data_IF_114874149514
#
_entry.id   IF_114874149514
#
_cell.length_a   1.000
_cell.length_b   1.000
_cell.length_c   1.000
_cell.angle_alpha   90.00
_cell.angle_beta   90.00
_cell.angle_gamma   90.00
#
_symmetry.space_group_name_H-M   'P 1'
#
loop_
_entity.id
_entity.type
_entity.pdbx_description
1 polymer ?
#
# COMPACT_ATOMS: atom_id res chain seq x y z
N UNK A 1 -11.02 -13.89 7.99
CA UNK A 1 -10.32 -12.52 6.89
C UNK A 1 -8.80 -12.58 7.39
N UNK A 2 -8.40 -12.29 5.82
CA UNK A 2 -6.69 -12.17 6.33
C UNK A 2 -6.31 -10.69 6.02
N UNK A 3 -5.67 -9.79 6.62
CA UNK A 3 -4.99 -8.93 5.97
C UNK A 3 -3.55 -9.03 5.88
N UNK A 4 -3.21 -9.21 4.85
CA UNK A 4 -1.97 -9.50 4.41
C UNK A 4 -1.35 -8.37 3.83
N UNK A 5 0.24 -8.00 4.73
CA UNK A 5 1.35 -7.08 5.20
C UNK A 5 0.25 -5.48 5.80
N UNK A 6 0.10 -6.28 6.80
CA UNK A 6 -1.27 -5.08 8.05
C UNK A 6 -0.28 -3.98 8.79
N UNK A 7 0.58 -4.22 8.39
CA UNK A 7 2.02 -3.00 9.06
C UNK A 7 1.26 -2.63 10.30
N UNK A 8 1.69 -1.68 10.58
CA UNK A 8 0.91 -1.18 11.76
C UNK A 8 -0.70 -1.54 12.51
N UNK A 9 -1.55 -2.37 11.57
CA UNK A 9 -2.44 -2.77 12.11
C UNK A 9 -4.02 -1.89 12.14
N UNK A 10 -3.51 -0.65 11.90
CA UNK A 10 -5.03 0.26 11.59
C UNK A 10 -5.67 -0.15 10.73
N UNK A 11 -6.17 -0.80 9.55
CA UNK A 11 -6.63 -1.56 8.53
C UNK A 11 -7.21 -2.61 9.26
N UNK A 12 -6.68 -3.82 9.81
CA UNK A 12 -6.80 -5.11 10.99
C UNK A 12 -7.81 -4.75 12.03
N UNK A 13 -7.45 -3.32 12.49
CA UNK A 13 -8.25 -3.26 13.35
C UNK A 13 -10.28 -2.57 13.01
N UNK A 14 -9.83 -1.49 12.46
CA UNK A 14 -10.89 -1.57 11.56
C UNK A 14 -11.80 -2.11 10.83
N UNK A 15 -11.25 -3.28 10.40
CA UNK A 15 -11.62 -4.61 9.91
C UNK A 15 -12.21 -5.51 10.94
N UNK A 16 -11.52 -5.72 11.94
CA UNK A 16 -12.48 -6.58 13.10
C UNK A 16 -13.50 -5.51 14.05
N UNK A 17 -13.31 -4.25 13.76
CA UNK A 17 -14.47 -3.40 14.48
C UNK A 17 -15.70 -3.77 13.75
N UNK A 18 -15.97 -3.86 12.09
CA UNK A 18 -16.75 -4.71 11.38
C UNK A 18 -16.95 -5.85 11.47
N UNK A 19 -16.37 -6.64 11.07
CA UNK A 19 -16.47 -7.92 11.61
C UNK A 19 -17.07 -8.51 13.00
N UNK A 20 -16.99 -7.55 14.07
CA UNK A 20 -16.80 -7.99 15.01
C UNK A 20 -16.63 -9.81 15.61
N UNK A 21 -17.33 -9.89 17.00
CA UNK A 21 -16.79 -10.85 17.41
C UNK A 21 -17.47 -12.57 17.13
N UNK A 22 -18.22 -12.22 15.75
CA UNK A 22 -19.01 -13.42 15.17
C UNK A 22 -17.62 -14.43 14.28
N UNK A 23 -16.74 -13.32 13.82
CA UNK A 23 -15.65 -13.65 13.26
C UNK A 23 -14.52 -13.60 13.67
N UNK A 24 -13.48 -13.67 12.73
CA UNK A 24 -12.00 -13.78 12.98
C UNK A 24 -11.14 -12.62 11.93
N UNK A 25 -10.45 -11.95 12.65
CA UNK A 25 -9.34 -11.84 11.33
C UNK A 25 -7.82 -11.58 11.86
N UNK A 26 -7.25 -12.49 10.73
CA UNK A 26 -5.65 -12.64 10.79
C UNK A 26 -4.85 -11.37 10.63
N UNK A 27 -4.02 -10.56 11.10
CA UNK A 27 -3.02 -9.20 10.42
C UNK A 27 -1.42 -10.10 10.57
N UNK A 28 -1.10 -10.11 9.32
CA UNK A 28 0.13 -10.84 8.70
C UNK A 28 0.84 -9.62 8.45
N UNK A 29 2.05 -9.32 8.82
CA UNK A 29 3.51 -8.43 7.88
C UNK A 29 4.52 -9.26 8.19
N UNK A 30 5.97 -8.71 7.56
CA UNK A 30 7.13 -9.16 7.37
C UNK A 30 7.67 -8.69 7.95
N UNK A 31 7.47 -7.67 9.37
CA UNK A 31 8.07 -7.02 10.64
C UNK A 31 7.89 -7.27 11.66
N UNK A 32 8.55 -8.33 12.87
CA UNK A 32 8.52 -8.16 13.72
C UNK A 32 7.85 -7.12 14.74
N UNK A 33 9.28 -6.31 14.30
CA UNK A 33 8.37 -4.80 15.01
C UNK A 33 7.21 -4.30 15.09
N UNK A 34 6.28 -4.20 13.71
CA UNK A 34 5.54 -3.78 13.59
C UNK A 34 4.41 -5.07 14.28
N UNK A 35 4.53 -6.23 14.09
CA UNK A 35 3.34 -7.02 14.71
C UNK A 35 3.40 -6.81 16.38
N UNK A 36 4.71 -6.52 17.31
CA UNK A 36 5.32 -6.56 18.68
C UNK A 36 4.23 -5.14 19.24
N UNK A 37 4.42 -4.00 17.79
CA UNK A 37 3.01 -2.79 18.31
C UNK A 37 1.98 -2.80 18.23
N UNK A 38 0.94 -3.60 17.51
CA UNK A 38 0.08 -4.15 16.81
C UNK A 38 -0.14 -4.98 18.41
N UNK A 39 0.53 -6.28 18.80
CA UNK A 39 0.18 -6.53 20.17
C UNK A 39 0.22 -6.25 20.98
N UNK A 40 0.81 -5.11 21.45
CA UNK A 40 0.51 -4.08 22.63
C UNK A 40 -0.98 -2.79 22.73
N UNK A 41 -0.97 -3.22 21.32
CA UNK A 41 -2.81 -2.36 21.56
C UNK A 41 -3.90 -3.63 22.19
N UNK A 42 -3.34 -4.11 22.77
CA UNK A 42 -4.65 -5.34 22.97
C UNK A 42 -5.86 -4.90 22.30
N UNK A 43 -5.26 -5.87 21.40
CA UNK A 43 -6.33 -6.38 19.98
C UNK A 43 -7.66 -7.16 20.58
N UNK A 44 -8.73 -6.91 20.38
CA UNK A 44 -9.97 -7.80 20.85
C UNK A 44 -10.06 -9.66 20.51
N UNK A 45 -10.28 -10.40 20.99
CA UNK A 45 -9.87 -11.94 20.69
C UNK A 45 -10.24 -12.30 19.64
N UNK A 46 -11.21 -11.74 18.92
CA UNK A 46 -11.19 -12.11 17.34
C UNK A 46 -10.41 -11.62 16.59
N UNK A 47 -9.13 -10.35 16.66
CA UNK A 47 -8.10 -9.90 15.98
C UNK A 47 -6.75 -10.64 16.61
N UNK A 48 -5.85 -11.66 15.70
CA UNK A 48 -4.75 -11.90 15.67
C UNK A 48 -4.28 -11.45 14.88
N UNK A 49 -2.55 -11.07 15.23
CA UNK A 49 -1.38 -10.47 14.76
C UNK A 49 -0.23 -12.05 13.92
N UNK A 50 0.62 -11.96 13.37
CA UNK A 50 1.60 -12.99 13.13
C UNK A 50 3.23 -12.26 12.16
N UNK A 51 4.05 -12.55 12.75
CA UNK A 51 5.21 -12.04 11.46
C UNK A 51 5.07 -13.40 10.65
N UNK A 52 4.78 -13.02 8.92
CA UNK A 52 5.02 -14.19 8.26
C UNK A 52 5.04 -13.12 6.88
N UNK A 53 5.88 -14.10 5.54
CA UNK A 53 6.03 -13.09 4.53
C UNK A 53 4.66 -14.02 3.77
N UNK A 54 4.33 -12.68 2.80
CA UNK A 54 3.20 -12.95 2.17
C UNK A 54 3.49 -13.94 0.38
N UNK A 55 4.64 -14.13 0.59
CA UNK A 55 5.09 -15.14 -1.00
C UNK A 55 5.00 -16.57 0.12
N UNK A 56 5.00 -17.01 1.54
CA UNK A 56 5.11 -18.28 2.17
C UNK A 56 4.18 -18.32 3.48
N UNK A 57 2.47 -17.66 3.19
CA UNK A 57 1.95 -18.17 4.67
C UNK A 57 1.96 -19.45 4.82
N UNK A 58 2.07 -19.53 5.94
CA UNK A 58 2.08 -20.59 6.95
C UNK A 58 0.18 -21.22 7.25
N UNK A 59 -0.20 -20.00 7.22
CA UNK A 59 -1.78 -20.42 6.60
C UNK A 59 -2.35 -21.40 5.84
N UNK A 60 -3.39 -22.13 6.32
CA UNK A 60 -3.50 -23.65 5.38
C UNK A 60 -4.38 -23.12 4.03
N UNK A 61 -4.70 -23.93 3.02
CA UNK A 61 -5.52 -23.51 2.23
C UNK A 61 -6.70 -23.49 2.63
N UNK A 62 -7.98 -23.04 1.87
CA UNK A 62 -9.29 -22.59 2.06
C UNK A 62 -9.79 -22.33 3.12
N UNK A 63 -9.00 -21.52 4.07
CA UNK A 63 -9.46 -21.46 5.37
C UNK A 63 -10.12 -19.65 5.01
N UNK A 64 -9.48 -18.72 4.65
CA UNK A 64 -10.28 -17.49 4.64
C UNK A 64 -11.32 -17.48 3.95
N UNK A 65 -12.18 -16.55 4.55
CA UNK A 65 -13.52 -15.86 3.14
C UNK A 65 -13.32 -14.74 2.59
N UNK A 66 -12.39 -13.85 3.32
CA UNK A 66 -11.55 -13.00 2.37
C UNK A 66 -9.91 -12.33 2.60
N UNK A 67 -9.26 -11.84 1.61
CA UNK A 67 -8.09 -11.40 1.61
C UNK A 67 -7.94 -10.06 1.38
N UNK A 68 -7.55 -9.20 2.15
CA UNK A 68 -7.12 -7.89 2.17
C UNK A 68 -5.88 -7.50 1.85
N UNK A 69 -5.37 -6.67 0.60
CA UNK A 69 -3.50 -6.87 0.34
C UNK A 69 -3.16 -5.13 0.28
N UNK A 70 -3.52 -4.46 0.77
CA UNK A 70 -3.32 -3.05 0.68
C UNK A 70 -1.84 -2.34 1.09
N UNK A 71 -1.39 -1.99 -0.27
CA UNK A 71 0.17 -1.14 -0.15
C UNK A 71 1.29 -1.90 0.17
N UNK A 72 1.33 -3.54 0.03
CA UNK A 72 2.25 -4.13 0.10
C UNK A 72 2.69 -4.87 -1.71
N UNK A 73 1.72 -5.67 -2.16
CA UNK A 73 2.72 -6.12 -3.50
C UNK A 73 2.92 -5.36 -4.37
N UNK A 74 2.70 -4.51 -4.77
CA UNK A 74 4.14 -2.89 -5.40
C UNK A 74 5.35 -3.64 -4.21
N UNK A 75 5.75 -3.82 -3.24
CA UNK A 75 6.81 -3.72 -2.90
C UNK A 75 7.55 -5.13 -2.75
N UNK A 76 6.68 -6.39 -2.96
CA UNK A 76 7.30 -7.67 -3.10
C UNK A 76 7.85 -8.08 -4.55
N UNK A 77 8.77 -8.59 -4.30
CA UNK A 77 9.72 -8.43 -5.76
C UNK A 77 9.28 -9.59 -6.55
N UNK A 78 8.40 -10.74 -5.70
CA UNK A 78 7.50 -11.72 -6.56
C UNK A 78 6.34 -11.53 -6.49
N UNK A 79 5.47 -10.73 -6.85
CA UNK A 79 4.53 -10.11 -6.99
C UNK A 79 3.49 -11.59 -7.56
N UNK A 80 3.94 -12.37 -8.28
CA UNK A 80 3.39 -13.70 -8.66
C UNK A 80 2.86 -14.77 -7.49
N UNK A 81 3.96 -14.32 -6.41
CA UNK A 81 3.62 -15.25 -5.75
C UNK A 81 2.97 -14.93 -4.24
N UNK A 82 2.77 -13.66 -4.00
CA UNK A 82 1.80 -13.38 -3.18
C UNK A 82 0.12 -13.49 -3.54
N UNK A 83 0.51 -13.12 -4.83
CA UNK A 83 -1.05 -13.55 -5.66
C UNK A 83 -1.63 -15.39 -5.24
N UNK A 84 -0.62 -15.65 -5.31
CA UNK A 84 -0.63 -17.05 -5.56
C UNK A 84 -1.34 -17.60 -4.05
N UNK A 85 -0.26 -17.06 -2.92
CA UNK A 85 -0.48 -17.66 -2.13
C UNK A 85 -2.28 -16.74 -1.18
N UNK A 86 -2.54 -15.81 -2.06
CA UNK A 86 -3.78 -14.98 -1.51
C UNK A 86 -4.74 -15.73 -2.14
N UNK A 87 -4.54 -16.50 -3.50
CA UNK A 87 -5.48 -17.55 -4.22
C UNK A 87 -5.52 -19.05 -3.09
N UNK A 88 -4.49 -19.17 -2.85
CA UNK A 88 -4.57 -20.47 -1.84
C UNK A 88 -5.10 -20.40 -1.00
N UNK A 89 -5.00 -19.72 -0.20
CA UNK A 89 -5.53 -19.08 1.23
C UNK A 89 -7.09 -18.98 1.75
N UNK A 90 -7.57 -18.51 -0.09
CA UNK A 90 -9.02 -18.00 -0.10
C UNK A 90 -10.46 -19.44 -0.32
N UNK A 91 -11.45 -19.64 0.28
CA UNK A 91 -11.91 -21.07 -0.05
C UNK A 91 -12.50 -20.06 -1.38
N UNK A 92 -12.81 -21.55 -1.79
CA UNK A 92 -13.82 -21.29 -3.20
C UNK A 92 -14.96 -20.31 -2.86
N UNK A 93 -15.29 -19.86 -3.63
CA UNK A 93 -16.51 -18.51 -3.40
C UNK A 93 -15.89 -17.08 -2.89
N UNK A 94 -14.48 -17.30 -1.90
CA UNK A 94 -13.96 -16.45 -1.33
C UNK A 94 -13.24 -14.79 -1.82
N UNK A 95 -13.62 -13.62 -1.25
CA UNK A 95 -12.88 -12.83 -2.19
C UNK A 95 -11.90 -12.30 -1.69
N UNK A 96 -11.48 -11.37 -2.90
CA UNK A 96 -9.73 -11.09 -2.41
C UNK A 96 -10.43 -9.53 -2.96
N UNK A 97 -9.48 -8.44 -2.31
CA UNK A 97 -9.37 -6.70 -2.39
C UNK A 97 -7.72 -6.50 -2.30
N UNK A 98 -7.04 -6.02 -3.55
CA UNK A 98 -5.98 -5.24 -3.70
C UNK A 98 -5.93 -3.91 -3.83
N UNK A 99 -5.36 -3.06 -2.97
CA UNK A 99 -5.08 -1.56 -2.74
C UNK A 99 -3.26 -1.31 -3.32
N UNK A 100 -3.14 -0.45 -4.61
CA UNK A 100 -1.90 -0.29 -4.97
C UNK A 100 -2.12 0.81 -5.60
N UNK A 101 -0.80 1.44 -5.60
CA UNK A 101 -0.69 3.48 -6.06
C UNK A 101 0.06 2.90 -7.64
N UNK A 102 -0.47 4.14 -8.92
CA UNK A 102 0.80 3.89 -9.74
C UNK A 102 1.67 5.22 -9.34
N UNK A 103 2.35 4.44 -8.95
CA UNK A 103 3.76 5.37 -8.29
C UNK A 103 4.07 6.57 -9.81
N UNK A 104 4.16 5.93 -10.92
CA UNK A 104 4.05 7.51 -12.20
C UNK A 104 3.03 8.33 -12.05
N UNK A 105 1.83 8.29 -11.40
CA UNK A 105 0.53 8.87 -11.45
C UNK A 105 0.51 10.14 -10.88
N UNK A 106 2.02 10.09 -9.74
CA UNK A 106 1.66 11.35 -8.96
C UNK A 106 1.71 12.62 -9.88
N UNK A 107 0.77 13.56 -9.51
CA UNK A 107 0.46 14.88 -10.10
C UNK A 107 1.32 16.17 -8.75
N UNK A 108 1.88 16.68 -8.76
CA UNK A 108 3.00 17.38 -7.69
C UNK A 108 3.65 18.97 -8.40
N UNK A 109 2.74 19.63 -7.87
CA UNK A 109 3.30 21.20 -8.53
C UNK A 109 4.42 21.93 -8.11
N UNK A 110 5.40 22.20 -8.72
CA UNK A 110 6.96 22.60 -8.90
C UNK A 110 6.91 23.75 -9.63
N UNK A 111 7.88 24.20 -9.42
CA UNK A 111 8.14 25.45 -10.21
C UNK A 111 10.11 25.50 -10.22
N UNK A 112 10.25 24.29 -10.87
CA UNK A 112 11.38 23.38 -10.63
C UNK A 112 11.11 21.96 -10.96
N UNK A 113 10.44 21.86 -12.32
CA UNK A 113 9.97 20.80 -12.71
C UNK A 113 11.24 19.19 -13.15
N UNK A 114 12.40 20.05 -13.57
CA UNK A 114 13.59 19.32 -13.88
C UNK A 114 13.95 18.39 -12.75
N UNK A 115 13.96 19.56 -11.36
CA UNK A 115 14.44 19.08 -9.93
C UNK A 115 13.46 17.63 -9.49
N UNK A 116 11.70 18.36 -10.08
CA UNK A 116 10.95 17.11 -9.01
C UNK A 116 11.42 16.08 -10.08
N UNK A 117 11.40 15.82 -11.39
CA UNK A 117 12.01 14.78 -12.48
C UNK A 117 13.03 13.71 -11.47
N UNK A 118 14.17 14.56 -11.73
CA UNK A 118 15.15 13.89 -10.91
C UNK A 118 14.99 13.40 -9.33
N UNK A 119 13.78 13.72 -8.49
CA UNK A 119 13.78 13.50 -7.34
C UNK A 119 13.00 12.24 -7.78
N UNK A 120 11.60 12.46 -8.33
CA UNK A 120 10.80 11.27 -8.31
C UNK A 120 11.39 10.22 -9.22
N UNK A 121 12.45 10.23 -10.34
CA UNK A 121 13.00 9.01 -10.68
C UNK A 121 13.78 8.34 -10.12
N UNK A 122 14.85 9.07 -8.57
CA UNK A 122 15.02 8.24 -7.51
C UNK A 122 14.23 7.58 -6.51
N UNK A 123 12.91 8.25 -6.50
CA UNK A 123 11.97 7.62 -5.85
C UNK A 123 11.48 6.15 -6.53
N UNK A 124 11.38 6.12 -7.62
CA UNK A 124 10.78 4.58 -8.47
C UNK A 124 11.32 3.59 -7.68
N UNK A 125 12.47 4.01 -7.39
CA UNK A 125 13.19 2.03 -7.06
C UNK A 125 12.62 2.14 -5.95
N UNK A 126 11.95 2.61 -4.89
CA UNK A 126 11.83 2.50 -3.28
C UNK A 126 10.29 1.43 -3.29
N UNK A 127 9.59 0.59 -4.27
CA UNK A 127 9.28 -0.63 -4.72
C UNK A 127 9.44 -0.82 -5.75
N UNK A 128 9.56 -2.19 -5.74
CA UNK A 128 9.26 -3.86 -6.79
C UNK A 128 8.89 -3.37 -7.97
N UNK A 129 7.55 -2.71 -8.01
CA UNK A 129 6.46 -2.93 -9.55
C UNK A 129 5.89 -1.40 -8.91
N UNK A 130 6.45 -0.26 -9.48
CA UNK A 130 5.72 1.03 -9.45
C UNK A 130 4.91 1.57 -10.30
N UNK A 131 4.39 0.98 -11.00
CA UNK A 131 3.47 0.37 -11.49
C UNK A 131 2.32 -0.46 -12.31
N UNK A 132 2.13 -1.13 -10.61
CA UNK A 132 1.36 -2.42 -10.64
C UNK A 132 -0.15 -2.38 -10.93
N UNK A 133 -0.79 -1.33 -10.95
CA UNK A 133 -2.01 -1.37 -11.40
C UNK A 133 -2.32 -1.51 -12.64
N UNK A 134 -1.71 -1.14 -13.60
CA UNK A 134 -1.61 -0.90 -15.10
C UNK A 134 -1.52 -2.97 -15.54
N UNK A 135 -0.88 -3.57 -14.58
CA UNK A 135 -0.79 -5.47 -15.13
C UNK A 135 -1.90 -6.11 -13.98
N UNK A 136 -2.14 -5.34 -12.68
CA UNK A 136 -2.56 -6.22 -11.97
C UNK A 136 -3.97 -7.57 -11.92
N UNK A 137 -4.79 -6.46 -13.13
CA UNK A 137 -6.11 -7.49 -13.22
C UNK A 137 -5.80 -8.53 -14.15
N UNK A 138 -4.14 -8.34 -15.35
CA UNK A 138 -3.90 -9.83 -16.34
C UNK A 138 -2.88 -10.76 -15.14
N UNK A 139 -2.60 -10.07 -13.98
CA UNK A 139 -1.74 -10.74 -13.05
C UNK A 139 -2.87 -11.71 -12.10
N UNK A 140 -3.65 -11.08 -11.98
CA UNK A 140 -4.75 -11.71 -10.96
C UNK A 140 -5.71 -13.13 -11.77
N UNK A 141 -6.20 -12.48 -12.97
CA UNK A 141 -6.90 -13.67 -13.92
C UNK A 141 -5.57 -14.85 -14.08
N UNK A 142 -4.57 -14.44 -14.16
CA UNK A 142 -3.35 -15.46 -14.47
C UNK A 142 -3.50 -16.71 -13.38
N UNK A 143 -3.23 -15.96 -12.17
CA UNK A 143 -4.16 -16.93 -11.20
C UNK A 143 -5.10 -17.66 -10.65
N UNK A 144 -6.29 -17.62 -11.55
CA UNK A 144 -7.14 -17.74 -11.54
C UNK A 144 -8.44 -16.94 -11.15
N UNK A 145 -7.89 -16.15 -10.31
CA UNK A 145 -9.25 -15.25 -9.92
C UNK A 145 -9.87 -14.63 -11.15
N UNK A 146 -11.33 -14.46 -10.56
CA UNK A 146 -12.06 -13.68 -11.45
C UNK A 146 -12.08 -12.21 -10.75
N UNK A 147 -12.30 -11.31 -11.96
CA UNK A 147 -12.20 -10.00 -11.78
C UNK A 147 -13.40 -9.54 -11.78
N UNK A 148 -13.54 -9.20 -10.41
CA UNK A 148 -15.28 -8.13 -10.18
C UNK A 148 -15.37 -6.76 -10.29
N UNK A 149 -14.39 -6.01 -10.79
CA UNK A 149 -14.50 -4.95 -11.04
C UNK A 149 -12.99 -4.19 -9.74
N UNK A 150 -13.13 -2.88 -10.43
CA UNK A 150 -12.23 -1.77 -9.73
C UNK A 150 -12.97 -0.55 -9.45
N UNK A 151 -12.23 0.42 -8.07
CA UNK A 151 -12.41 2.09 -8.58
C UNK A 151 -10.82 2.23 -7.89
N UNK A 152 -11.20 4.09 -8.25
CA UNK A 152 -10.43 4.59 -7.73
C UNK A 152 -10.92 5.80 -6.31
N UNK A 153 -9.57 5.54 -6.07
CA UNK A 153 -9.70 6.71 -4.56
C UNK A 153 -8.75 8.26 -4.63
N UNK A 154 -9.01 9.04 -5.09
CA UNK A 154 -8.57 10.14 -5.28
C UNK A 154 -7.90 10.62 -3.90
N UNK A 155 -7.02 10.70 -3.96
CA UNK A 155 -5.90 11.78 -3.10
C UNK A 155 -6.04 12.87 -3.39
N UNK A 156 -6.24 14.22 -2.98
CA UNK A 156 -6.21 15.20 -2.92
C UNK A 156 -5.40 16.17 -1.83
N UNK A 157 -4.50 17.04 -1.94
CA UNK A 157 -4.03 18.07 -1.32
C UNK A 157 -3.91 19.35 -1.47
N UNK A 158 -4.65 20.18 -1.49
CA UNK A 158 -4.35 21.72 -1.55
C UNK A 158 -3.87 22.77 -0.46
N UNK A 159 -3.22 21.83 0.36
CA UNK A 159 -2.57 22.84 1.76
C UNK A 159 -1.44 21.62 1.93
N UNK A 160 -0.04 22.62 2.09
CA UNK A 160 0.94 22.16 3.04
C UNK A 160 1.01 21.74 4.03
N UNK A 161 0.06 21.38 5.22
CA UNK A 161 0.45 21.03 6.55
C UNK A 161 0.44 19.86 7.08
N UNK A 162 0.67 19.49 8.61
CA UNK A 162 0.33 18.70 9.12
C UNK A 162 0.04 17.11 9.02
N UNK A 163 -1.08 17.10 8.54
CA UNK A 163 -2.18 16.31 8.48
C UNK A 163 -2.58 16.12 6.83
N UNK A 164 -1.83 16.41 5.94
CA UNK A 164 -1.59 15.83 4.10
C UNK A 164 -1.19 15.09 4.40
N UNK A 165 -1.64 13.78 3.63
CA UNK A 165 -1.12 12.86 2.78
C UNK A 165 0.53 12.92 2.14
N UNK A 166 0.55 13.83 1.21
CA UNK A 166 1.68 14.25 0.44
C UNK A 166 2.80 14.72 1.72
N UNK A 167 2.67 15.88 2.54
CA UNK A 167 3.48 15.98 3.50
C UNK A 167 4.33 14.76 4.07
N UNK A 168 3.51 13.62 4.72
CA UNK A 168 4.06 12.82 4.81
C UNK A 168 4.84 11.84 4.03
N UNK A 169 4.10 11.64 2.77
CA UNK A 169 5.06 10.95 1.40
C UNK A 169 6.13 11.87 1.42
N UNK A 170 6.48 13.27 1.61
CA UNK A 170 7.21 14.08 0.41
C UNK A 170 8.47 13.30 1.62
N UNK A 171 8.08 13.73 3.27
CA UNK A 171 8.92 12.97 4.38
C UNK A 171 10.07 11.91 3.74
N UNK A 172 9.30 10.71 3.48
CA UNK A 172 9.49 9.52 3.14
C UNK A 172 10.46 9.49 1.51
N UNK A 173 10.08 10.45 0.47
CA UNK A 173 10.73 10.63 -0.23
C UNK A 173 11.85 11.23 -0.31
N UNK A 174 11.96 12.25 1.00
CA UNK A 174 12.77 12.96 1.27
C UNK A 174 14.34 12.16 1.71
N UNK A 175 13.67 11.61 2.67
CA UNK A 175 14.07 10.40 3.65
C UNK A 175 15.39 9.21 3.16
N UNK A 176 14.29 8.84 1.82
CA UNK A 176 14.66 7.80 0.65
C UNK A 176 15.92 8.01 -0.06
N UNK A 177 15.25 9.38 -0.88
CA UNK A 177 16.25 9.79 -1.78
C UNK A 177 17.45 10.42 -1.20
N UNK A 178 17.50 11.02 0.03
CA UNK A 178 18.69 11.56 0.59
C UNK A 178 19.66 10.14 1.05
N UNK A 179 19.11 8.69 1.40
CA UNK A 179 19.88 7.58 1.43
C UNK A 179 20.65 7.32 0.27
N UNK A 180 20.32 7.46 -0.63
CA UNK A 180 20.89 6.73 -1.76
C UNK A 180 22.22 7.66 -2.11
N UNK A 181 21.85 9.33 -1.93
CA UNK A 181 23.24 10.14 -2.04
C UNK A 181 23.17 10.44 -3.81
N UNK A 182 22.32 10.25 -4.63
CA UNK A 182 22.04 10.47 -6.27
C UNK A 182 22.21 11.59 -6.67
N UNK A 183 21.53 12.69 -5.45
CA UNK A 183 21.19 13.90 -5.76
C UNK A 183 21.78 14.92 -4.92
N UNK A 184 22.36 16.25 -5.11
CA UNK A 184 23.06 17.12 -4.18
C UNK A 184 21.79 17.45 -2.82
N UNK A 185 22.32 17.67 -1.45
CA UNK A 185 21.58 17.63 -0.45
C UNK A 185 20.90 18.70 -0.25
N UNK A 186 21.43 19.67 -0.92
CA UNK A 186 20.72 21.02 -1.01
C UNK A 186 19.45 20.89 -2.21
N UNK A 187 19.70 20.60 -3.12
CA UNK A 187 18.65 19.91 -4.34
C UNK A 187 17.84 19.60 -3.47
N UNK A 188 17.89 18.34 -3.12
CA UNK A 188 16.63 17.43 -2.10
C UNK A 188 15.85 18.39 -1.10
N UNK A 189 17.05 19.52 -0.53
CA UNK A 189 15.95 20.47 0.81
C UNK A 189 15.58 21.64 -0.25
N UNK A 190 15.91 21.97 -1.28
CA UNK A 190 14.99 22.95 -2.37
C UNK A 190 13.92 22.43 -2.55
N UNK A 191 13.78 20.80 -3.43
CA UNK A 191 12.61 20.30 -3.54
C UNK A 191 11.63 20.46 -2.47
N UNK A 192 11.57 20.52 -0.95
CA UNK A 192 11.25 20.27 0.05
C UNK A 192 10.60 21.30 0.78
N UNK A 193 11.28 22.08 0.47
CA UNK A 193 11.18 23.49 1.29
C UNK A 193 10.26 24.17 0.13
N UNK A 194 10.12 23.83 -1.12
CA UNK A 194 9.73 24.72 -2.31
C UNK A 194 7.99 24.24 -1.91
N UNK A 195 7.56 23.51 -1.16
CA UNK A 195 6.54 23.21 -1.07
C UNK A 195 5.38 23.98 -0.47
N UNK A 196 6.33 23.87 0.86
CA UNK A 196 5.79 25.32 1.84
C UNK A 196 5.75 26.92 1.32
N UNK A 197 6.29 27.20 0.66
CA UNK A 197 6.30 28.33 -0.10
C UNK A 197 4.98 28.17 -1.35
N UNK A 198 4.98 27.27 -1.89
CA UNK A 198 3.89 27.28 -3.17
C UNK A 198 2.26 27.34 -2.05
N UNK A 199 2.48 26.43 -0.94
CA UNK A 199 1.07 26.95 0.06
C UNK A 199 0.93 28.57 0.36
N UNK A 200 2.27 29.10 0.76
CA UNK A 200 1.66 30.44 0.92
C UNK A 200 1.45 31.23 -0.06
N UNK A 201 1.88 30.90 -1.32
CA UNK A 201 1.15 31.65 -2.56
C UNK A 201 -0.12 31.40 -3.44
N UNK A 202 -0.82 30.28 -2.50
CA UNK A 202 -1.79 29.22 -3.00
C UNK A 202 -1.73 28.46 -4.23
N UNK A 203 0.02 28.15 -4.69
CA UNK A 203 0.21 27.23 -5.81
C UNK A 203 0.12 25.76 -5.16
N UNK A 204 0.02 25.48 -4.19
CA UNK A 204 0.39 23.95 -3.64
C UNK A 204 -0.63 23.28 -4.23
N UNK A 205 -0.03 21.97 -5.31
CA UNK A 205 -1.08 21.20 -5.62
C UNK A 205 -0.37 19.48 -5.25
N UNK A 206 -1.62 18.87 -4.97
CA UNK A 206 -0.73 17.32 -5.01
C UNK A 206 -1.66 16.52 -4.52
N UNK A 207 -2.06 15.51 -6.43
CA UNK A 207 -3.11 14.64 -6.57
C UNK A 207 -2.50 13.18 -6.75
N UNK A 208 -2.72 11.86 -5.86
CA UNK A 208 -2.36 10.55 -6.54
C UNK A 208 -3.59 10.03 -6.60
N UNK A 209 -3.32 8.75 -6.88
CA UNK A 209 -4.68 7.80 -6.94
C UNK A 209 -4.47 6.63 -6.29
N UNK A 210 -5.24 6.04 -5.50
CA UNK A 210 -5.41 4.41 -5.13
C UNK A 210 -6.27 3.75 -5.92
N UNK A 211 -5.44 2.80 -6.45
CA UNK A 211 -6.35 1.53 -7.39
C UNK A 211 -7.17 0.55 -6.31
N UNK A 212 -8.10 0.43 -6.37
CA UNK A 212 -8.64 -0.70 -5.77
C UNK A 212 -9.54 -1.62 -6.22
N UNK A 213 -8.85 -2.76 -6.48
CA UNK A 213 -9.07 -4.11 -7.21
C UNK A 213 -9.75 -5.21 -6.60
N UNK A 214 -10.84 -5.24 -7.33
CA UNK A 214 -12.06 -6.65 -6.19
C UNK A 214 -11.99 -7.96 -7.28
N UNK A 215 -11.68 -8.82 -6.57
CA UNK A 215 -12.11 -10.15 -7.02
C UNK A 215 -11.77 -11.36 -5.95
N UNK A 216 -12.36 -12.62 -7.09
CA UNK A 216 -12.97 -13.70 -6.31
C UNK A 216 -12.14 -14.80 -6.65
N UNK A 217 -12.27 -15.71 -5.85
CA UNK A 217 -12.05 -16.87 -6.06
C UNK A 217 -12.82 -17.98 -6.61
N UNK A 218 -13.45 -18.75 -8.21
CA UNK A 218 -14.20 -19.21 -8.27
C UNK A 218 -14.77 -20.50 -7.60
N UNK A 219 -15.99 -20.51 -7.60
CA UNK A 219 -16.44 -22.48 -7.02
C UNK A 219 -16.45 -23.13 -8.29
N UNK A 220 -15.19 -24.23 -7.55
CA UNK A 220 -14.81 -25.09 -7.95
C UNK A 220 -16.06 -25.97 -8.89
#
# INVERSE_FOLDING_TARGET
MLDLGCGPGFLSESIAAVVGRDGAVRGIDISSDLITLCSRRSPPNWLTYAVGDATHLSEPDNCFDVVACTQVAEYVPDVNRVLSEAFRVLRPGGRAVFVATDWDALVWSSDNPDRMALVMKSWESHCAHPRLPRSLISLLVSKGFRFDGATVFPILNLKWDDDAYSKGLAGLVRDFVGRKSELPSEDLKAWYDEFARLDELGRYFFSSNRYIFRASRPNG
#
